data_IF_667296818403
#
_entry.id   IF_667296818403
#
_cell.length_a   1.000
_cell.length_b   1.000
_cell.length_c   1.000
_cell.angle_alpha   90.00
_cell.angle_beta   90.00
_cell.angle_gamma   90.00
#
_symmetry.space_group_name_H-M   'P 1'
#
loop_
_entity.id
_entity.type
_entity.pdbx_description
1 polymer ?
#
# COMPACT_ATOMS: atom_id res chain seq x y z
N UNK A 1 21.23 12.46 -7.08
CA UNK A 1 20.39 11.15 -7.92
C UNK A 1 19.13 11.43 -6.74
N UNK A 2 18.02 11.20 -6.90
CA UNK A 2 16.96 11.37 -6.25
C UNK A 2 16.34 10.48 -5.98
N UNK A 3 15.77 9.76 -4.70
CA UNK A 3 15.29 8.66 -4.64
C UNK A 3 13.70 8.99 -3.82
N UNK A 4 13.28 8.98 -5.08
CA UNK A 4 11.36 9.28 -4.86
C UNK A 4 11.06 7.88 -4.72
N UNK A 5 11.03 7.52 -3.24
CA UNK A 5 10.02 6.68 -2.60
C UNK A 5 8.52 8.12 -2.63
N UNK A 6 8.10 7.70 -3.29
CA UNK A 6 6.21 7.91 -3.43
C UNK A 6 5.58 7.45 -2.36
N UNK A 7 4.96 8.10 -1.14
CA UNK A 7 4.42 7.34 -0.37
C UNK A 7 2.98 6.96 -0.90
N UNK A 8 2.14 6.21 -0.24
CA UNK A 8 1.04 5.64 -0.43
C UNK A 8 -0.24 6.42 -0.84
N UNK A 9 -0.03 8.06 -0.20
CA UNK A 9 -0.91 9.28 -0.41
C UNK A 9 0.10 9.92 -1.26
N UNK A 10 -0.96 10.27 -2.93
CA UNK A 10 -0.48 10.87 -3.81
C UNK A 10 -0.88 12.05 -3.86
N UNK A 11 0.12 12.94 -3.20
CA UNK A 11 0.04 14.58 -3.11
C UNK A 11 1.28 14.53 -3.46
N UNK A 12 0.90 15.36 -4.72
CA UNK A 12 2.07 16.21 -5.16
C UNK A 12 2.63 17.40 -4.51
N UNK A 13 3.16 17.63 -3.40
CA UNK A 13 3.72 18.34 -2.70
C UNK A 13 4.69 19.24 -3.57
N UNK A 14 4.86 20.27 -3.60
CA UNK A 14 5.77 21.42 -4.04
C UNK A 14 6.28 22.55 -2.96
N UNK A 15 7.59 22.06 -2.80
CA UNK A 15 7.49 23.33 -1.44
C UNK A 15 7.40 24.98 -2.44
N UNK A 16 6.84 25.80 -1.85
CA UNK A 16 6.37 27.35 -2.48
C UNK A 16 7.57 27.72 -2.70
N UNK A 17 8.18 28.56 -4.10
CA UNK A 17 9.16 29.39 -4.29
C UNK A 17 10.12 29.80 -3.18
N UNK A 18 11.35 30.26 -2.71
CA UNK A 18 11.38 31.39 -2.09
C UNK A 18 11.59 32.84 -2.53
N UNK A 19 10.55 33.34 -2.98
CA UNK A 19 10.17 34.70 -3.52
C UNK A 19 8.84 34.76 -3.79
N UNK A 20 8.18 35.70 -2.60
CA UNK A 20 7.24 36.82 -2.19
C UNK A 20 7.04 37.16 -0.76
N UNK A 21 7.78 37.58 -0.15
CA UNK A 21 7.23 38.15 1.23
C UNK A 21 6.02 39.00 1.65
N UNK A 22 4.97 37.95 1.77
CA UNK A 22 3.73 38.54 2.04
C UNK A 22 4.00 38.10 3.64
N UNK A 23 3.58 38.54 4.57
CA UNK A 23 3.27 38.48 5.98
C UNK A 23 1.85 38.07 6.07
N UNK A 24 1.95 36.54 6.97
CA UNK A 24 0.75 36.24 6.94
C UNK A 24 0.21 36.87 8.28
N UNK A 25 -0.99 37.73 7.83
CA UNK A 25 -1.59 38.70 9.42
C UNK A 25 -2.44 37.63 9.50
N UNK A 26 -2.56 37.93 11.24
CA UNK A 26 -3.14 36.49 11.92
C UNK A 26 -4.21 37.25 12.17
N UNK A 27 -5.11 37.39 11.25
CA UNK A 27 -6.46 38.74 11.54
C UNK A 27 -7.91 37.43 10.40
N UNK A 28 -8.14 36.59 11.24
CA UNK A 28 -9.37 36.21 10.53
C UNK A 28 -10.10 35.69 12.33
N UNK A 29 -10.80 36.95 12.24
CA UNK A 29 -11.94 36.78 13.54
C UNK A 29 -12.84 35.31 12.95
N UNK A 30 -12.73 34.40 14.23
CA UNK A 30 -13.13 33.39 14.76
C UNK A 30 -14.39 33.46 15.03
N UNK A 31 -15.65 33.42 14.27
CA UNK A 31 -17.13 33.31 14.90
C UNK A 31 -16.94 31.60 15.27
N UNK A 32 -17.43 32.15 16.43
CA UNK A 32 -17.11 30.56 17.29
C UNK A 32 -18.16 29.71 16.71
N UNK A 33 -18.21 28.38 15.89
CA UNK A 33 -18.58 27.26 15.88
C UNK A 33 -19.02 26.24 17.26
N UNK A 34 -20.07 26.67 18.02
CA UNK A 34 -19.90 25.53 19.03
C UNK A 34 -19.98 24.58 19.10
N UNK A 35 -19.81 23.61 18.09
CA UNK A 35 -19.85 22.30 18.02
C UNK A 35 -18.75 21.82 18.30
N UNK A 36 -17.55 22.39 17.48
CA UNK A 36 -16.45 21.80 17.57
C UNK A 36 -15.63 21.21 19.10
N UNK A 37 -16.18 21.78 20.21
CA UNK A 37 -15.43 21.36 21.40
C UNK A 37 -15.68 20.89 22.41
N UNK A 38 -16.97 20.05 22.10
CA UNK A 38 -17.35 19.03 22.59
C UNK A 38 -16.83 17.76 23.09
N UNK A 39 -15.60 17.54 22.05
CA UNK A 39 -14.99 16.10 22.10
C UNK A 39 -13.91 16.32 23.01
N UNK A 40 -13.61 17.48 24.15
CA UNK A 40 -12.53 17.44 24.83
C UNK A 40 -12.87 17.23 26.50
N UNK A 41 -13.99 16.59 26.72
CA UNK A 41 -14.22 16.54 28.62
C UNK A 41 -15.07 15.26 28.77
N UNK A 42 -14.93 14.41 27.88
CA UNK A 42 -15.47 13.14 27.74
C UNK A 42 -14.38 11.90 28.61
N UNK A 43 -14.34 11.81 30.07
CA UNK A 43 -13.31 11.16 30.58
C UNK A 43 -12.95 9.88 30.24
N UNK A 44 -12.05 9.41 29.55
CA UNK A 44 -11.30 7.91 29.39
C UNK A 44 -12.48 6.95 30.24
N UNK A 45 -13.40 6.34 29.63
CA UNK A 45 -13.95 5.06 30.23
C UNK A 45 -13.04 4.21 29.27
N UNK A 46 -12.13 3.05 29.85
CA UNK A 46 -11.41 2.16 29.42
C UNK A 46 -12.04 1.34 28.12
N UNK A 47 -11.62 1.11 26.81
CA UNK A 47 -11.90 1.31 25.76
C UNK A 47 -13.10 -0.45 26.14
N UNK A 48 -13.99 -0.70 26.00
CA UNK A 48 -14.66 -1.99 25.75
C UNK A 48 -13.50 -2.86 24.92
N UNK A 49 -13.66 -4.04 25.28
CA UNK A 49 -12.73 -5.27 23.58
C UNK A 49 -14.06 -4.92 22.86
N UNK A 50 -13.16 -4.70 21.25
CA UNK A 50 -14.02 -5.42 20.30
C UNK A 50 -14.65 -5.85 20.13
N UNK A 51 -16.51 -6.08 20.35
CA UNK A 51 -17.10 -6.81 20.01
C UNK A 51 -16.49 -7.41 18.51
N UNK A 52 -16.58 -8.78 18.53
CA UNK A 52 -16.35 -9.37 17.03
C UNK A 52 -18.16 -9.52 16.42
N UNK A 53 -17.85 -8.38 15.35
CA UNK A 53 -19.38 -8.16 14.61
C UNK A 53 -19.70 -9.75 14.04
N UNK A 54 -21.38 -9.95 14.32
CA UNK A 54 -21.72 -11.05 13.41
C UNK A 54 -21.98 -10.67 11.99
N UNK A 55 -21.45 -11.51 11.12
CA UNK A 55 -21.14 -11.08 9.55
C UNK A 55 -22.79 -11.18 9.15
N UNK A 56 -23.57 -11.98 9.39
CA UNK A 56 -24.84 -12.40 8.91
C UNK A 56 -26.23 -10.90 8.73
N UNK A 57 -25.99 -10.09 10.19
CA UNK A 57 -27.00 -8.74 10.18
C UNK A 57 -26.70 -7.70 9.24
N UNK A 58 -24.93 -7.49 8.99
CA UNK A 58 -24.65 -6.36 8.13
C UNK A 58 -24.92 -6.56 6.20
N UNK A 59 -25.35 -7.61 6.30
CA UNK A 59 -26.47 -8.00 4.52
C UNK A 59 -27.13 -6.98 4.34
N UNK A 60 -27.91 -7.05 5.53
CA UNK A 60 -29.70 -6.29 5.10
C UNK A 60 -29.44 -4.95 5.42
N UNK A 61 -28.74 -4.11 6.32
CA UNK A 61 -28.81 -2.87 6.47
C UNK A 61 -27.82 -2.31 5.34
N UNK A 62 -28.41 -1.22 4.25
CA UNK A 62 -27.69 -1.05 3.96
C UNK A 62 -26.99 0.28 4.55
N UNK A 63 -25.91 0.48 4.61
CA UNK A 63 -24.84 0.92 5.83
C UNK A 63 -24.46 2.01 4.92
N UNK A 64 -25.43 3.10 5.84
CA UNK A 64 -24.81 4.90 5.62
C UNK A 64 -23.93 4.97 6.67
N UNK A 65 -22.94 4.68 6.40
CA UNK A 65 -21.65 5.07 7.10
C UNK A 65 -21.86 6.57 6.98
N UNK A 66 -21.73 6.74 9.06
CA UNK A 66 -21.33 8.07 9.68
C UNK A 66 -20.04 8.37 10.42
N UNK A 67 -19.09 9.10 9.19
CA UNK A 67 -18.06 9.90 9.94
C UNK A 67 -17.80 11.13 10.26
N UNK A 68 -17.96 11.96 11.67
CA UNK A 68 -17.96 12.89 11.94
C UNK A 68 -16.80 13.83 11.08
N UNK A 69 -15.94 13.63 10.67
CA UNK A 69 -14.79 13.95 10.34
C UNK A 69 -14.66 14.26 8.62
N UNK A 70 -15.75 13.26 8.11
CA UNK A 70 -15.52 12.58 6.45
C UNK A 70 -15.60 14.04 5.81
N UNK A 71 -16.49 15.24 5.93
CA UNK A 71 -16.17 16.45 5.11
C UNK A 71 -14.76 17.12 4.96
N UNK A 72 -13.41 16.94 6.22
CA UNK A 72 -12.44 17.50 6.49
C UNK A 72 -11.01 16.87 6.37
N UNK A 73 -11.28 15.33 6.58
CA UNK A 73 -10.69 13.97 6.42
C UNK A 73 -10.18 13.79 5.38
N UNK A 74 -9.31 13.63 4.16
CA UNK A 74 -8.97 13.22 3.03
C UNK A 74 -8.74 12.02 2.99
N UNK A 75 -9.37 10.96 3.89
CA UNK A 75 -9.18 9.46 3.68
C UNK A 75 -9.92 8.61 2.98
N UNK A 76 -11.32 8.89 2.81
CA UNK A 76 -12.70 8.54 2.01
C UNK A 76 -13.05 9.58 1.53
N UNK A 77 -12.85 9.55 0.25
CA UNK A 77 -13.51 10.24 -0.84
C UNK A 77 -15.15 10.09 -1.47
N UNK A 78 -15.25 8.39 -0.94
CA UNK A 78 -16.79 7.89 -1.31
C UNK A 78 -17.50 7.80 -0.26
N UNK A 79 -17.22 8.33 1.26
CA UNK A 79 -18.05 7.61 2.15
C UNK A 79 -19.20 7.97 2.17
N UNK A 80 -19.80 9.26 1.90
CA UNK A 80 -21.33 9.40 1.67
C UNK A 80 -21.95 8.55 0.62
N UNK A 81 -21.16 7.58 -0.29
CA UNK A 81 -22.18 6.79 -1.35
C UNK A 81 -22.52 5.68 -0.98
N UNK A 82 -23.04 5.10 -0.49
CA UNK A 82 -23.43 3.87 -0.44
C UNK A 82 -22.51 2.75 -1.23
N UNK A 83 -22.50 1.41 -0.44
CA UNK A 83 -21.18 0.41 -0.66
C UNK A 83 -21.07 0.15 -2.28
N UNK A 84 -22.76 -0.45 -2.58
CA UNK A 84 -22.90 -0.84 -3.39
C UNK A 84 -22.78 0.12 -5.02
N UNK A 85 -23.07 0.82 -4.73
CA UNK A 85 -22.84 2.07 -5.40
C UNK A 85 -21.36 2.37 -5.76
N UNK A 86 -20.89 2.54 -4.69
CA UNK A 86 -19.04 2.75 -5.51
C UNK A 86 -18.78 1.59 -6.03
N UNK A 87 -19.46 -0.02 -5.72
CA UNK A 87 -18.99 -1.24 -6.35
C UNK A 87 -19.34 -0.95 -7.96
N UNK A 88 -20.26 -0.66 -8.34
CA UNK A 88 -20.92 -0.59 -9.57
C UNK A 88 -19.88 0.48 -10.16
N UNK A 89 -19.60 1.80 -9.83
CA UNK A 89 -18.85 2.78 -10.38
C UNK A 89 -17.29 2.10 -10.76
N UNK A 90 -16.50 1.37 -9.77
CA UNK A 90 -15.43 1.21 -9.66
C UNK A 90 -15.28 -0.35 -11.43
N UNK A 91 -16.42 -1.19 -11.29
CA UNK A 91 -17.00 -1.77 -12.28
C UNK A 91 -17.28 -1.31 -13.42
N UNK A 92 -18.09 -0.45 -13.69
CA UNK A 92 -18.05 0.44 -14.73
C UNK A 92 -16.87 0.96 -15.50
N UNK A 93 -15.76 1.69 -14.88
CA UNK A 93 -14.72 2.25 -15.26
C UNK A 93 -13.92 1.02 -15.21
N UNK A 94 -14.07 -0.12 -14.58
CA UNK A 94 -12.45 -0.64 -15.37
C UNK A 94 -13.42 -1.33 -17.02
N UNK A 95 -14.47 -1.28 -16.95
CA UNK A 95 -15.59 -1.90 -18.31
C UNK A 95 -15.05 -0.90 -19.23
N UNK A 96 -15.20 0.06 -18.99
CA UNK A 96 -14.77 1.43 -19.99
C UNK A 96 -13.84 1.81 -20.55
N UNK A 97 -12.66 1.71 -19.55
CA UNK A 97 -11.43 1.21 -19.71
C UNK A 97 -10.49 0.31 -20.42
N UNK A 98 -11.41 -1.07 -20.72
CA UNK A 98 -10.88 -1.94 -21.20
C UNK A 98 -12.09 -2.46 -22.13
N UNK A 99 -12.89 -1.58 -22.98
CA UNK A 99 -13.75 -1.28 -23.79
C UNK A 99 -13.76 -1.83 -25.15
N UNK A 100 -12.21 -1.57 -25.41
CA UNK A 100 -11.14 -1.80 -26.65
C UNK A 100 -10.86 -3.40 -26.83
N UNK A 101 -11.27 -4.22 -26.29
CA UNK A 101 -10.91 -5.43 -25.86
C UNK A 101 -12.06 -6.52 -25.96
N UNK A 102 -11.67 -7.30 -26.73
CA UNK A 102 -12.55 -8.79 -27.00
C UNK A 102 -12.91 -9.46 -25.93
N UNK A 103 -12.99 -8.95 -24.63
CA UNK A 103 -12.49 -9.67 -23.16
C UNK A 103 -13.61 -9.53 -22.01
N UNK A 104 -14.62 -9.98 -21.78
CA UNK A 104 -15.66 -9.26 -20.52
C UNK A 104 -14.85 -9.05 -19.04
N UNK A 105 -14.85 -8.26 -18.59
CA UNK A 105 -14.35 -7.61 -17.21
C UNK A 105 -15.04 -8.89 -16.32
N UNK A 106 -14.74 -9.52 -15.56
CA UNK A 106 -15.22 -10.29 -14.52
C UNK A 106 -16.08 -9.53 -13.27
N UNK A 107 -17.03 -9.86 -12.73
CA UNK A 107 -17.22 -9.13 -11.22
C UNK A 107 -16.10 -8.42 -10.37
N UNK A 108 -16.12 -7.46 -9.83
CA UNK A 108 -15.41 -7.05 -8.65
C UNK A 108 -15.80 -7.88 -7.68
N UNK A 109 -13.97 -8.29 -6.96
CA UNK A 109 -14.18 -8.76 -6.21
C UNK A 109 -14.45 -7.35 -4.74
N UNK A 110 -15.13 -7.84 -4.04
CA UNK A 110 -15.23 -6.99 -2.93
C UNK A 110 -15.37 -7.39 -1.93
N UNK A 111 -15.24 -6.92 -0.06
CA UNK A 111 -15.18 -7.14 1.05
C UNK A 111 -17.06 -7.33 1.44
N UNK A 112 -17.15 -8.52 2.27
CA UNK A 112 -18.51 -8.52 2.86
C UNK A 112 -18.58 -7.56 3.55
N UNK A 113 -17.30 -7.02 4.61
CA UNK A 113 -17.96 -6.02 5.62
C UNK A 113 -16.15 -4.48 5.32
N UNK A 114 -16.93 -3.51 4.57
CA UNK A 114 -15.83 -2.51 4.72
C UNK A 114 -15.01 -1.46 5.23
N UNK A 115 -15.19 -2.35 6.64
CA UNK A 115 -14.95 -1.49 7.65
C UNK A 115 -13.80 -1.94 8.35
N UNK A 116 -12.90 -1.41 9.16
CA UNK A 116 -11.46 -2.24 10.23
C UNK A 116 -10.62 -2.61 8.96
N UNK A 117 -10.47 -2.62 8.14
CA UNK A 117 -9.85 -3.53 6.96
C UNK A 117 -8.22 -2.85 7.04
N UNK A 118 -8.11 -1.78 7.45
CA UNK A 118 -6.61 -0.65 7.51
C UNK A 118 -5.87 -1.42 8.37
N UNK A 119 -4.53 -1.97 8.32
CA UNK A 119 -3.77 -2.77 9.39
C UNK A 119 -3.10 -1.99 9.52
N UNK A 120 -2.55 -0.97 8.79
CA UNK A 120 -1.30 0.29 9.05
C UNK A 120 -1.90 1.52 9.23
N UNK A 121 -1.72 2.11 10.17
CA UNK A 121 -2.27 3.45 10.15
C UNK A 121 -0.62 4.48 10.71
N UNK A 122 -0.87 5.01 10.29
CA UNK A 122 0.44 6.36 10.15
C UNK A 122 -0.16 8.25 10.41
N UNK A 123 0.04 8.47 11.69
CA UNK A 123 -0.78 9.53 11.88
C UNK A 123 0.51 10.88 12.57
N UNK A 124 0.60 11.87 12.03
CA UNK A 124 1.49 13.08 12.37
C UNK A 124 1.11 13.19 13.81
N UNK A 125 1.79 13.63 14.34
CA UNK A 125 1.66 14.18 15.90
C UNK A 125 2.42 15.69 15.97
N UNK A 126 1.67 16.82 16.37
CA UNK A 126 2.04 17.92 15.85
C UNK A 126 1.88 18.88 17.57
N UNK A 127 2.27 20.08 17.49
CA UNK A 127 2.02 20.97 18.83
C UNK A 127 0.74 21.38 18.56
N UNK A 128 -0.17 21.31 19.76
CA UNK A 128 -1.16 21.57 19.82
C UNK A 128 -1.68 22.49 21.43
N UNK A 129 -2.59 23.04 21.61
CA UNK A 129 -3.38 23.63 22.97
C UNK A 129 -4.73 22.83 23.19
N UNK A 130 -4.87 22.64 24.54
CA UNK A 130 -6.29 22.83 25.06
C UNK A 130 -6.96 23.58 25.77
N UNK A 131 -8.63 23.66 25.77
CA UNK A 131 -9.24 24.30 25.77
C UNK A 131 -8.55 25.64 26.93
N UNK A 132 -7.48 25.48 27.56
CA UNK A 132 -7.43 26.12 28.50
C UNK A 132 -5.98 27.17 28.27
N UNK A 133 -5.46 26.56 26.94
CA UNK A 133 -4.16 27.28 26.44
C UNK A 133 -3.05 26.14 26.83
N UNK A 134 -3.27 25.36 27.47
CA UNK A 134 -1.86 24.61 27.81
C UNK A 134 -1.59 23.60 26.50
N UNK A 135 0.15 23.92 26.70
CA UNK A 135 0.58 22.72 25.55
C UNK A 135 -0.24 21.32 25.76
N UNK A 136 -0.62 20.95 24.40
CA UNK A 136 -0.55 19.68 24.42
C UNK A 136 -0.29 18.85 23.04
N UNK A 137 -0.55 17.73 22.53
CA UNK A 137 -0.25 17.07 21.82
C UNK A 137 -1.38 16.61 20.76
N UNK A 138 -1.50 17.42 19.44
CA UNK A 138 -2.63 17.51 18.73
C UNK A 138 -1.90 16.25 17.06
N UNK A 139 -3.00 15.01 17.26
CA UNK A 139 -2.77 13.92 16.67
C UNK A 139 -4.52 13.29 15.63
N UNK A 140 -3.85 12.59 14.40
CA UNK A 140 -5.14 12.55 13.63
C UNK A 140 -4.71 12.83 12.18
N UNK A 141 -5.91 12.80 11.49
CA UNK A 141 -5.18 12.70 10.05
C UNK A 141 -5.21 14.24 9.01
N UNK A 142 -4.37 14.17 8.32
CA UNK A 142 -4.23 15.32 7.88
C UNK A 142 -5.65 15.80 6.87
N UNK A 143 -6.26 17.23 6.89
CA UNK A 143 -7.25 17.83 6.20
C UNK A 143 -6.79 17.48 4.66
N UNK A 144 -7.44 17.42 3.70
CA UNK A 144 -7.93 17.14 2.19
C UNK A 144 -7.12 18.39 1.32
N UNK A 145 -5.80 18.11 1.49
CA UNK A 145 -5.11 19.34 0.23
C UNK A 145 -4.21 20.55 1.45
N UNK A 146 -4.44 19.89 2.54
CA UNK A 146 -3.50 20.74 4.02
C UNK A 146 -3.00 19.60 4.95
N UNK A 147 -1.64 20.49 5.42
CA UNK A 147 -0.94 19.92 6.46
C UNK A 147 -1.60 19.96 8.04
N UNK A 148 -3.14 20.31 7.86
CA UNK A 148 -3.62 20.85 9.37
C UNK A 148 -4.10 19.14 9.59
N UNK A 149 -4.16 19.20 11.01
CA UNK A 149 -4.45 17.64 11.79
C UNK A 149 -5.68 17.96 12.40
N UNK A 150 -6.72 17.12 11.88
CA UNK A 150 -8.02 16.80 12.18
C UNK A 150 -8.10 16.27 12.92
N UNK A 151 -8.58 16.62 14.40
CA UNK A 151 -8.56 15.48 15.10
C UNK A 151 -9.50 14.12 15.20
N UNK A 152 -8.98 13.04 14.96
CA UNK A 152 -10.06 12.26 15.08
C UNK A 152 -9.78 11.01 16.24
N UNK A 153 -10.34 10.63 16.73
CA UNK A 153 -10.02 9.70 17.96
C UNK A 153 -10.60 8.18 17.37
N UNK A 154 -11.56 8.38 16.39
CA UNK A 154 -12.26 6.85 15.60
C UNK A 154 -12.01 7.03 14.54
N UNK A 155 -11.84 5.41 13.18
CA UNK A 155 -11.71 5.52 12.22
C UNK A 155 -12.47 4.64 12.00
N UNK A 156 -13.65 4.20 10.96
CA UNK A 156 -14.20 3.09 10.63
C UNK A 156 -13.11 2.64 9.24
N UNK A 157 -12.70 2.97 8.30
CA UNK A 157 -11.88 1.81 8.08
C UNK A 157 -10.55 1.55 8.72
N UNK A 158 -9.84 1.86 9.80
CA UNK A 158 -8.48 1.18 10.42
C UNK A 158 -9.28 0.48 11.23
N UNK A 159 -8.21 -0.28 11.87
CA UNK A 159 -8.05 -1.34 12.64
C UNK A 159 -8.50 -0.54 13.84
N UNK A 160 -9.32 -1.52 14.94
CA UNK A 160 -9.97 0.15 15.96
C UNK A 160 -8.11 -0.13 16.92
N UNK A 161 -7.84 -0.96 17.08
CA UNK A 161 -6.86 -1.61 18.43
C UNK A 161 -5.68 -0.20 17.77
N UNK A 162 -5.41 0.78 17.02
CA UNK A 162 -4.51 1.78 16.21
C UNK A 162 -4.49 2.84 17.23
N UNK A 163 -5.27 3.38 16.98
CA UNK A 163 -5.90 4.88 17.36
C UNK A 163 -5.68 5.35 18.81
N UNK A 164 -6.28 3.78 19.77
CA UNK A 164 -5.87 4.17 21.33
C UNK A 164 -4.71 3.94 21.55
N UNK A 165 -3.20 3.36 20.91
CA UNK A 165 -2.27 3.76 20.87
C UNK A 165 -1.68 4.79 20.95
N UNK A 166 -1.63 5.04 19.82
CA UNK A 166 -1.21 6.67 19.13
C UNK A 166 -1.92 7.83 20.12
N UNK A 167 -3.17 7.56 20.72
CA UNK A 167 -3.64 8.43 21.82
C UNK A 167 -2.99 8.27 22.98
N UNK A 168 -2.62 7.09 23.46
CA UNK A 168 -1.67 7.20 24.35
C UNK A 168 -0.02 7.41 24.48
N UNK A 169 0.51 7.56 23.19
CA UNK A 169 2.00 7.86 22.90
C UNK A 169 1.68 9.86 22.91
N UNK A 170 0.78 10.06 22.29
CA UNK A 170 0.23 11.87 22.33
C UNK A 170 0.41 12.23 24.20
N UNK A 171 -0.28 11.29 24.58
CA UNK A 171 -0.91 11.68 26.09
C UNK A 171 -0.06 11.72 26.67
N UNK A 172 1.24 10.49 26.70
CA UNK A 172 2.01 10.48 27.47
C UNK A 172 3.59 11.18 27.05
N UNK A 173 3.53 11.64 25.82
CA UNK A 173 4.83 12.64 25.37
C UNK A 173 4.81 13.69 26.52
N UNK A 174 4.11 14.74 27.02
CA UNK A 174 4.40 15.31 28.23
C UNK A 174 5.15 15.19 29.14
N UNK A 175 4.72 14.80 30.51
CA UNK A 175 4.78 13.79 31.27
C UNK A 175 6.37 13.30 31.41
N UNK A 176 6.95 12.66 29.72
CA UNK A 176 8.27 12.61 29.88
C UNK A 176 9.29 12.95 28.96
N UNK A 177 8.88 14.51 28.70
CA UNK A 177 9.79 15.05 28.32
C UNK A 177 10.14 15.47 26.69
N UNK A 178 8.85 14.78 26.29
CA UNK A 178 8.77 14.01 24.75
C UNK A 178 8.10 15.13 24.43
N UNK A 179 8.81 16.02 22.81
CA UNK A 179 7.87 16.98 22.16
C UNK A 179 7.75 16.50 20.91
N UNK A 180 6.22 17.02 20.26
CA UNK A 180 6.12 16.74 19.41
C UNK A 180 6.93 17.64 17.78
N UNK A 181 7.04 16.79 16.98
CA UNK A 181 7.48 17.70 15.97
C UNK A 181 6.56 18.43 15.25
N UNK A 182 7.41 20.12 14.92
CA UNK A 182 6.68 21.13 14.67
C UNK A 182 7.16 21.39 12.91
N UNK A 183 6.44 21.19 11.91
CA UNK A 183 7.42 21.21 10.52
C UNK A 183 7.54 23.11 10.19
N UNK A 184 7.08 23.79 11.17
CA UNK A 184 6.82 25.14 10.91
C UNK A 184 8.35 25.80 11.39
N UNK A 185 8.59 24.98 12.31
CA UNK A 185 10.00 25.70 13.62
C UNK A 185 11.17 24.83 12.68
N UNK A 186 10.64 23.41 12.27
CA UNK A 186 11.38 21.84 12.35
C UNK A 186 11.84 21.42 13.76
N UNK A 187 11.47 21.72 14.93
CA UNK A 187 12.04 21.76 15.71
C UNK A 187 11.01 20.60 16.61
N UNK A 188 11.34 19.62 17.82
CA UNK A 188 10.76 18.56 18.40
C UNK A 188 11.25 17.26 18.32
N UNK A 189 10.61 16.25 18.79
CA UNK A 189 10.70 15.17 18.98
C UNK A 189 10.33 13.36 18.25
N UNK A 190 9.16 13.66 18.33
CA UNK A 190 8.47 12.94 17.43
C UNK A 190 7.42 13.55 16.42
N UNK A 191 7.50 13.24 15.27
CA UNK A 191 7.21 13.53 13.79
C UNK A 191 5.84 12.80 13.61
N UNK A 192 5.87 11.70 13.89
CA UNK A 192 4.48 10.80 13.24
C UNK A 192 4.61 9.05 14.52
N UNK A 193 3.71 9.03 14.54
CA UNK A 193 3.01 7.18 15.39
C UNK A 193 2.50 6.21 13.88
N UNK A 194 3.36 5.44 14.02
CA UNK A 194 2.86 4.22 12.81
C UNK A 194 2.51 3.43 14.09
N UNK A 195 1.49 2.78 13.42
CA UNK A 195 0.62 1.09 14.31
C UNK A 195 0.60 0.64 13.03
N UNK A 196 1.16 -0.71 13.04
CA UNK A 196 0.88 -2.21 11.91
C UNK A 196 0.29 -3.07 13.12
N UNK A 197 -0.51 -3.53 12.33
CA UNK A 197 -1.32 -4.99 13.33
C UNK A 197 -1.42 -6.13 12.41
N UNK A 198 -0.47 -7.04 12.74
CA UNK A 198 -1.19 -8.66 11.98
C UNK A 198 -2.42 -9.17 12.09
N UNK A 199 -2.89 -8.99 11.16
CA UNK A 199 -4.52 -9.33 10.82
C UNK A 199 -4.34 -11.15 11.54
N UNK A 200 -4.23 -12.15 11.52
CA UNK A 200 -3.82 -13.50 11.48
C UNK A 200 -3.12 -13.37 13.22
N UNK A 201 -2.46 -13.21 13.63
CA UNK A 201 -1.59 -13.24 14.93
C UNK A 201 -1.93 -12.04 15.52
N UNK A 202 -2.70 -11.15 15.41
CA UNK A 202 -2.72 -10.33 16.61
C UNK A 202 -1.72 -9.40 16.98
N UNK A 203 -0.54 -9.70 16.26
CA UNK A 203 0.88 -9.03 16.98
C UNK A 203 0.53 -7.19 16.21
N UNK A 204 1.22 -6.63 17.49
CA UNK A 204 0.94 -5.14 17.23
C UNK A 204 2.61 -4.97 16.93
N UNK A 205 2.86 -3.68 16.00
CA UNK A 205 4.06 -3.20 16.02
C UNK A 205 3.92 -1.79 16.03
N UNK A 206 4.51 -1.44 17.15
CA UNK A 206 4.58 0.84 17.11
C UNK A 206 5.76 0.72 16.51
N UNK A 207 5.85 1.80 15.75
CA UNK A 207 7.24 2.67 15.34
C UNK A 207 6.92 4.29 15.24
N UNK A 208 7.94 4.57 15.83
CA UNK A 208 8.23 6.09 16.58
C UNK A 208 8.73 6.85 15.47
N UNK A 209 8.72 7.52 14.38
CA UNK A 209 9.37 8.42 13.65
C UNK A 209 9.52 9.58 14.78
N UNK A 210 10.88 10.03 14.86
CA UNK A 210 11.41 11.00 15.28
C UNK A 210 12.99 11.74 15.00
N UNK A 211 12.76 13.04 14.63
CA UNK A 211 13.69 13.35 14.67
C UNK A 211 15.05 13.53 15.67
N UNK A 212 14.91 12.43 16.05
CA UNK A 212 16.10 12.51 17.09
C UNK A 212 16.32 10.63 17.03
N UNK A 213 18.03 10.36 17.59
CA UNK A 213 18.29 8.96 17.88
C UNK A 213 17.78 8.21 18.70
N UNK A 214 17.48 8.83 19.95
CA UNK A 214 16.77 8.06 20.87
C UNK A 214 15.49 8.78 21.73
N UNK A 215 14.83 7.89 22.47
CA UNK A 215 13.63 8.48 23.45
C UNK A 215 14.02 7.55 25.18
N UNK A 216 13.55 8.82 26.09
CA UNK A 216 13.41 8.28 27.36
C UNK A 216 13.08 6.81 27.27
N UNK A 217 13.42 5.97 27.87
CA UNK A 217 13.30 4.36 28.14
C UNK A 217 12.06 4.52 29.14
N UNK A 218 11.62 5.02 30.28
CA UNK A 218 10.88 5.95 30.77
C UNK A 218 9.07 5.79 30.37
N UNK A 219 9.32 6.40 28.93
CA UNK A 219 8.28 6.76 27.98
C UNK A 219 7.81 5.14 27.54
N UNK A 220 8.63 4.63 26.69
CA UNK A 220 8.60 3.28 26.43
C UNK A 220 8.07 2.53 27.37
N UNK A 221 8.72 2.36 28.29
CA UNK A 221 8.02 1.63 29.17
C UNK A 221 6.56 1.90 30.04
N UNK A 222 6.47 3.08 29.61
CA UNK A 222 5.05 3.82 29.83
C UNK A 222 3.89 3.37 28.99
N UNK A 223 4.30 3.35 27.55
CA UNK A 223 3.20 2.69 26.44
C UNK A 223 3.28 1.66 26.75
N UNK A 224 4.24 0.43 26.73
CA UNK A 224 4.45 -0.80 26.86
C UNK A 224 3.30 -1.39 28.23
N UNK A 225 3.65 -0.58 29.37
CA UNK A 225 2.13 -0.72 30.72
C UNK A 225 1.17 -0.37 30.06
N UNK A 226 0.77 0.39 29.75
CA UNK A 226 -0.72 0.92 29.01
C UNK A 226 -0.86 -0.17 27.85
N UNK A 227 0.05 -0.52 26.74
CA UNK A 227 -0.47 -1.34 25.87
C UNK A 227 0.76 -2.45 26.08
N UNK A 228 0.07 -3.42 26.83
CA UNK A 228 1.14 -4.79 27.15
C UNK A 228 0.60 -5.64 26.32
N UNK A 229 -0.22 -5.64 24.88
CA UNK A 229 -0.78 -6.04 23.42
C UNK A 229 0.61 -6.01 23.07
N UNK A 230 1.47 -4.68 22.93
CA UNK A 230 2.79 -3.88 21.69
C UNK A 230 3.50 -5.25 21.89
N UNK A 231 3.52 -5.84 20.51
CA UNK A 231 4.61 -7.21 20.32
C UNK A 231 6.54 -6.31 20.48
N UNK A 232 6.22 -5.62 19.71
CA UNK A 232 7.41 -4.30 19.22
C UNK A 232 6.91 -3.07 19.05
N UNK A 233 8.63 -2.21 19.42
CA UNK A 233 8.42 -0.95 19.33
C UNK A 233 9.90 -0.24 18.46
N UNK A 234 9.68 0.13 17.59
CA UNK A 234 11.01 0.59 16.86
C UNK A 234 10.57 2.09 16.50
N UNK A 235 11.94 2.36 16.76
CA UNK A 235 12.59 3.50 16.24
C UNK A 235 12.74 4.09 15.05
N UNK A 236 12.25 4.76 14.09
CA UNK A 236 12.78 5.35 13.09
C UNK A 236 13.26 6.55 13.21
N UNK A 237 14.41 6.85 12.83
CA UNK A 237 15.55 8.58 12.58
C UNK A 237 14.76 8.82 11.63
N UNK A 238 14.15 10.24 11.36
CA UNK A 238 14.22 11.03 10.34
C UNK A 238 14.21 12.82 10.69
N UNK A 239 15.46 12.69 10.54
CA UNK A 239 15.77 14.47 10.76
C UNK A 239 15.42 15.57 9.46
N UNK A 240 15.69 14.52 8.62
CA UNK A 240 15.34 15.43 6.88
C UNK A 240 13.69 16.34 6.75
N UNK A 241 13.98 17.56 6.36
CA UNK A 241 13.06 18.11 5.83
C UNK A 241 12.75 17.13 4.69
N UNK A 242 11.41 16.54 4.65
CA UNK A 242 11.14 15.62 3.81
C UNK A 242 9.44 15.33 3.74
N UNK A 243 8.79 15.20 2.58
CA UNK A 243 7.31 14.37 3.23
C UNK A 243 7.90 12.84 3.51
N UNK A 244 8.93 12.15 2.96
CA UNK A 244 8.92 11.41 3.63
C UNK A 244 8.71 10.98 4.88
N UNK A 245 7.97 9.90 5.36
CA UNK A 245 8.05 9.96 6.49
C UNK A 245 9.03 9.14 7.68
N UNK A 246 9.15 7.77 6.73
CA UNK A 246 9.70 6.77 7.34
C UNK A 246 11.78 7.28 6.64
N UNK A 247 12.58 7.44 7.83
CA UNK A 247 13.98 7.59 8.05
C UNK A 247 14.57 6.34 7.44
N UNK A 248 16.10 6.32 7.19
CA UNK A 248 16.62 5.31 6.83
C UNK A 248 17.34 4.34 7.96
N UNK A 249 17.19 5.42 9.24
CA UNK A 249 17.84 4.47 10.36
C UNK A 249 16.73 4.05 10.99
N UNK A 250 17.23 3.00 11.64
CA UNK A 250 15.99 2.01 12.92
C UNK A 250 16.80 1.45 14.20
N UNK A 251 16.19 1.83 14.97
CA UNK A 251 16.32 1.15 16.39
C UNK A 251 15.33 0.22 16.98
N UNK A 252 15.56 -0.81 17.21
CA UNK A 252 14.52 -1.49 18.10
C UNK A 252 14.48 -1.02 19.22
N UNK A 253 13.66 -0.95 20.27
CA UNK A 253 13.75 -0.21 21.46
C UNK A 253 12.46 -1.06 22.50
N UNK A 254 11.97 -2.21 21.92
CA UNK A 254 11.25 -3.28 22.56
C UNK A 254 11.06 -4.26 21.85
N UNK A 255 11.02 -5.65 21.82
CA UNK A 255 10.71 -7.06 21.40
C UNK A 255 11.62 -7.14 19.98
N UNK A 256 11.02 -8.07 18.85
CA UNK A 256 12.41 -8.66 18.17
C UNK A 256 12.46 -7.41 17.25
N UNK A 257 11.40 -6.18 16.75
CA UNK A 257 12.29 -5.53 15.74
C UNK A 257 10.93 -5.32 14.06
N UNK A 258 10.39 -6.41 14.67
CA UNK A 258 9.40 -7.13 13.57
C UNK A 258 8.16 -8.35 13.94
N UNK A 259 7.00 -8.00 13.06
CA UNK A 259 5.78 -9.00 13.49
C UNK A 259 5.44 -10.04 11.99
N UNK A 260 4.86 -10.66 12.59
CA UNK A 260 4.54 -11.78 11.81
C UNK A 260 2.82 -12.10 11.85
N UNK A 261 2.68 -11.96 10.01
CA UNK A 261 1.21 -12.41 10.20
C UNK A 261 1.57 -13.52 8.74
N UNK A 262 -0.23 -13.90 8.66
CA UNK A 262 -0.07 -15.15 7.91
C UNK A 262 -1.07 -14.39 6.60
N UNK A 263 -0.66 -14.83 5.58
CA UNK A 263 -1.71 -14.72 4.08
C UNK A 263 -1.50 -15.76 3.06
N UNK A 264 -2.42 -16.25 2.65
CA UNK A 264 -2.63 -17.13 1.89
C UNK A 264 -2.07 -18.61 2.22
N UNK A 265 -2.22 -18.83 3.92
CA UNK A 265 -1.24 -20.08 4.18
C UNK A 265 0.28 -19.92 4.62
N UNK A 266 0.83 -18.74 4.23
CA UNK A 266 2.37 -18.69 4.19
C UNK A 266 2.36 -17.31 5.17
N UNK A 267 3.49 -17.70 5.77
CA UNK A 267 4.07 -16.72 7.40
C UNK A 267 4.82 -16.03 6.52
N UNK A 268 4.40 -14.82 7.16
CA UNK A 268 5.47 -13.47 6.52
C UNK A 268 5.78 -12.97 7.84
N UNK A 269 7.07 -12.13 7.37
CA UNK A 269 8.13 -11.16 9.04
C UNK A 269 7.88 -10.07 8.30
N UNK A 270 7.14 -9.39 8.55
CA UNK A 270 7.30 -7.67 8.67
C UNK A 270 7.72 -6.87 9.47
N UNK A 271 9.02 -6.09 8.58
CA UNK A 271 9.40 -5.30 9.29
C UNK A 271 8.84 -3.75 9.15
N UNK A 272 9.71 -2.82 9.84
CA UNK A 272 8.85 -1.79 9.67
C UNK A 272 8.93 -0.62 8.88
N UNK A 273 10.09 -1.04 8.39
CA UNK A 273 10.07 -0.59 6.79
C UNK A 273 9.39 -1.29 5.96
N UNK A 274 9.24 -2.07 5.91
CA UNK A 274 8.71 -3.37 4.60
C UNK A 274 7.09 -2.83 4.16
N UNK A 275 6.80 -2.85 2.69
CA UNK A 275 5.80 -2.95 2.03
C UNK A 275 4.93 -4.04 2.88
N UNK A 276 3.85 -4.16 2.67
CA UNK A 276 3.14 -4.99 3.14
C UNK A 276 1.52 -4.69 3.25
N UNK A 277 0.77 -5.85 2.28
CA UNK A 277 -0.81 -4.69 1.68
C UNK A 277 -1.64 -4.58 2.97
N UNK A 278 -2.24 -3.47 2.87
CA UNK A 278 -3.05 -2.58 4.33
C UNK A 278 -4.19 -3.13 4.62
N UNK A 279 -4.96 -4.02 3.40
CA UNK A 279 -5.86 -5.00 3.36
C UNK A 279 -5.67 -6.32 3.61
N UNK A 280 -5.54 -7.43 4.54
CA UNK A 280 -5.27 -8.37 4.75
C UNK A 280 -6.25 -9.56 3.77
N UNK A 281 -7.43 -9.24 4.22
CA UNK A 281 -8.46 -9.56 3.74
C UNK A 281 -8.39 -9.76 2.06
N UNK A 282 -8.51 -8.73 1.30
CA UNK A 282 -8.97 -8.08 0.45
C UNK A 282 -7.20 -8.76 -0.59
N UNK A 283 -6.15 -8.32 0.41
CA UNK A 283 -4.93 -9.01 -0.57
C UNK A 283 -4.75 -10.32 -0.11
N UNK A 284 -5.61 -11.64 0.30
CA UNK A 284 -6.04 -12.64 0.00
C UNK A 284 -6.11 -13.14 -1.21
N UNK A 285 -7.52 -12.23 -1.24
CA UNK A 285 -8.14 -12.92 -2.44
C UNK A 285 -7.50 -12.63 -3.92
N UNK A 286 -6.98 -11.11 -3.62
CA UNK A 286 -6.30 -10.66 -4.79
C UNK A 286 -5.14 -12.19 -5.00
N UNK A 287 -4.52 -12.24 -4.24
CA UNK A 287 -3.34 -12.92 -4.54
C UNK A 287 -3.99 -14.93 -4.72
N UNK A 288 -4.60 -14.70 -4.28
CA UNK A 288 -5.80 -16.59 -4.53
C UNK A 288 -6.06 -16.10 -6.13
N UNK A 289 -6.70 -15.22 -6.38
CA UNK A 289 -6.95 -15.39 -7.69
C UNK A 289 -5.64 -14.77 -8.97
N UNK A 290 -4.52 -14.48 -8.20
CA UNK A 290 -3.65 -13.65 -9.28
C UNK A 290 -2.59 -15.27 -9.35
N UNK A 291 -2.50 -16.31 -8.28
CA UNK A 291 -1.93 -17.20 -7.91
C UNK A 291 -2.73 -18.37 -9.03
N UNK A 292 -3.84 -18.79 -9.41
CA UNK A 292 -5.52 -19.04 -9.94
C UNK A 292 -5.32 -18.85 -11.63
N UNK A 293 -4.89 -17.57 -11.62
CA UNK A 293 -4.48 -17.03 -12.88
C UNK A 293 -3.41 -17.82 -13.72
N UNK A 294 -2.13 -18.02 -12.54
CA UNK A 294 -1.16 -18.29 -13.56
C UNK A 294 -1.23 -19.31 -13.64
N UNK A 295 -2.07 -19.92 -13.27
CA UNK A 295 -1.95 -21.99 -13.48
C UNK A 295 -0.85 -22.50 -13.88
N UNK A 296 -0.04 -22.68 -12.49
CA UNK A 296 1.44 -22.65 -12.35
C UNK A 296 1.39 -24.27 -12.49
N UNK A 297 2.75 -24.99 -12.51
CA UNK A 297 2.96 -26.11 -12.86
C UNK A 297 4.06 -26.61 -11.54
N UNK A 298 4.63 -27.13 -11.06
CA UNK A 298 6.07 -27.74 -10.57
C UNK A 298 7.18 -27.41 -11.04
N UNK A 299 6.79 -27.26 -12.75
CA UNK A 299 8.50 -27.78 -13.43
C UNK A 299 8.30 -25.90 -14.11
N UNK A 300 7.49 -25.14 -13.43
CA UNK A 300 7.61 -24.10 -13.54
C UNK A 300 8.50 -23.23 -13.22
N UNK A 301 9.66 -21.74 -13.73
CA UNK A 301 10.09 -20.69 -13.40
C UNK A 301 9.36 -19.70 -12.99
N UNK A 302 8.67 -19.33 -12.36
CA UNK A 302 8.03 -17.97 -11.86
C UNK A 302 9.80 -16.39 -11.53
N UNK A 303 9.21 -15.62 -12.56
CA UNK A 303 9.52 -14.42 -12.18
C UNK A 303 8.18 -13.67 -11.53
N UNK A 304 8.69 -13.37 -10.62
CA UNK A 304 7.93 -12.19 -8.99
C UNK A 304 8.68 -10.96 -9.33
N UNK A 305 8.26 -9.79 -10.36
CA UNK A 305 9.34 -8.40 -10.30
C UNK A 305 8.46 -7.66 -9.67
N UNK A 306 9.20 -6.70 -9.18
CA UNK A 306 8.77 -5.90 -8.37
C UNK A 306 8.32 -6.43 -6.71
N UNK A 307 9.06 -7.61 -6.84
CA UNK A 307 8.76 -8.70 -5.58
C UNK A 307 8.15 -7.77 -3.78
N UNK A 308 8.46 -7.09 -3.40
CA UNK A 308 8.67 -6.72 -2.27
C UNK A 308 9.49 -7.32 -1.35
N UNK A 309 9.03 -7.94 -0.30
CA UNK A 309 9.23 -9.02 0.78
C UNK A 309 8.69 -10.17 0.13
N UNK A 310 8.34 -10.43 -0.89
CA UNK A 310 8.22 -11.61 -1.69
C UNK A 310 6.91 -12.35 -1.80
N UNK A 311 5.64 -11.73 -0.95
CA UNK A 311 4.69 -12.10 -0.91
C UNK A 311 3.77 -12.59 -2.04
N UNK A 312 4.04 -12.21 -3.11
CA UNK A 312 3.08 -13.13 -4.20
C UNK A 312 3.89 -14.35 -4.46
N UNK A 313 4.98 -13.53 -5.08
CA UNK A 313 5.97 -14.98 -5.40
C UNK A 313 5.82 -16.17 -4.43
N UNK A 314 6.07 -16.18 -3.10
CA UNK A 314 6.03 -17.07 -2.47
C UNK A 314 4.77 -17.88 -1.98
N UNK A 315 3.83 -17.16 -2.00
CA UNK A 315 2.13 -17.76 -2.32
C UNK A 315 2.16 -18.71 -3.36
N UNK A 316 2.92 -18.21 -4.15
CA UNK A 316 2.63 -18.88 -5.44
C UNK A 316 3.36 -20.34 -5.81
N UNK A 317 4.87 -20.16 -5.25
CA UNK A 317 5.87 -21.06 -5.15
C UNK A 317 5.20 -21.88 -4.24
N UNK A 318 4.87 -21.85 -3.06
CA UNK A 318 4.21 -22.70 -2.14
C UNK A 318 3.41 -23.77 -2.91
N UNK A 319 2.21 -22.50 -3.23
CA UNK A 319 1.14 -23.52 -4.07
C UNK A 319 1.36 -24.69 -5.30
N UNK A 320 2.72 -24.05 -5.91
CA UNK A 320 2.61 -24.97 -7.11
C UNK A 320 4.30 -25.96 -6.75
N UNK A 321 4.77 -25.53 -6.10
CA UNK A 321 6.39 -26.20 -6.05
C UNK A 321 7.25 -25.82 -7.18
N UNK A 322 6.92 -24.69 -7.86
CA UNK A 322 7.88 -23.94 -8.84
C UNK A 322 8.59 -23.28 -8.55
N UNK A 323 10.05 -23.33 -9.33
CA UNK A 323 11.53 -22.37 -8.76
C UNK A 323 10.61 -20.77 -8.87
N UNK A 324 11.29 -20.51 -7.71
CA UNK A 324 10.52 -18.76 -7.93
C UNK A 324 12.05 -17.68 -7.90
N UNK A 325 11.87 -16.94 -8.47
CA UNK A 325 13.09 -15.38 -8.77
C UNK A 325 12.14 -14.38 -8.33
N UNK A 326 12.74 -13.46 -7.20
CA UNK A 326 11.88 -12.58 -7.03
C UNK A 326 12.78 -11.33 -7.06
N UNK A 327 12.41 -10.37 -7.64
CA UNK A 327 13.40 -9.10 -7.99
C UNK A 327 13.05 -8.10 -7.48
N UNK A 328 13.51 -7.17 -6.63
CA UNK A 328 13.19 -5.90 -6.45
C UNK A 328 14.48 -4.74 -5.75
N UNK A 329 14.21 -3.87 -5.75
CA UNK A 329 15.36 -2.81 -5.79
C UNK A 329 15.71 -2.44 -4.55
N UNK A 330 14.59 -2.60 -3.60
CA UNK A 330 14.82 -2.63 -2.17
C UNK A 330 15.73 -3.38 -1.38
N UNK A 331 16.99 -3.33 -1.23
CA UNK A 331 17.67 -4.28 -0.59
C UNK A 331 17.52 -4.85 0.71
N UNK A 332 16.63 -4.04 1.69
CA UNK A 332 16.06 -4.43 2.50
C UNK A 332 14.96 -5.30 2.65
N UNK A 333 14.03 -4.89 1.59
CA UNK A 333 13.17 -6.21 1.37
C UNK A 333 13.64 -7.23 0.99
N UNK A 334 14.36 -7.43 -0.18
CA UNK A 334 14.85 -8.46 -0.26
C UNK A 334 15.73 -9.27 1.01
N UNK A 335 16.26 -8.82 1.74
CA UNK A 335 16.57 -9.66 2.97
C UNK A 335 15.14 -10.11 3.32
N UNK A 336 14.00 -9.57 4.05
CA UNK A 336 12.87 -9.79 4.50
C UNK A 336 12.37 -11.01 3.32
N UNK A 337 12.28 -11.34 1.94
CA UNK A 337 11.47 -11.90 1.41
C UNK A 337 12.22 -13.36 1.31
N UNK A 338 14.22 -13.03 1.38
CA UNK A 338 14.60 -14.49 1.59
C UNK A 338 14.61 -14.82 3.05
N UNK A 339 14.03 -14.27 3.89
CA UNK A 339 13.55 -14.93 5.65
C UNK A 339 12.26 -15.41 5.17
N UNK A 340 11.40 -14.57 4.51
CA UNK A 340 10.08 -15.48 4.42
C UNK A 340 10.14 -16.32 3.70
N UNK A 341 10.69 -16.88 2.82
CA UNK A 341 10.83 -18.09 1.58
C UNK A 341 11.36 -18.92 2.71
N UNK A 342 12.26 -18.98 3.32
CA UNK A 342 12.81 -19.94 4.22
C UNK A 342 11.98 -20.57 5.54
N UNK A 343 11.13 -19.44 6.11
CA UNK A 343 9.89 -19.66 6.99
C UNK A 343 9.02 -20.07 6.44
N UNK A 344 9.06 -20.15 5.20
CA UNK A 344 7.54 -21.52 4.49
C UNK A 344 8.24 -22.19 3.94
N UNK A 345 9.65 -22.52 3.68
CA UNK A 345 10.28 -23.66 4.03
C UNK A 345 10.47 -23.81 1.52
N UNK A 346 10.52 -22.77 1.24
CA UNK A 346 10.76 -22.50 -0.29
C UNK A 346 12.36 -22.46 -0.23
N UNK A 347 12.91 -23.91 -1.07
CA UNK A 347 14.33 -24.02 -1.06
C UNK A 347 14.65 -23.54 -2.15
N UNK A 348 13.54 -23.11 -3.46
CA UNK A 348 14.24 -23.19 -4.52
C UNK A 348 13.65 -21.90 -5.11
N UNK A 349 14.11 -20.65 -4.05
CA UNK A 349 13.55 -18.95 -4.48
C UNK A 349 14.95 -18.39 -4.27
N UNK A 350 15.36 -17.64 -5.17
CA UNK A 350 16.36 -16.32 -5.42
C UNK A 350 15.83 -14.91 -5.58
N UNK A 351 16.48 -14.44 -4.49
CA UNK A 351 16.03 -12.86 -4.91
C UNK A 351 17.21 -11.84 -4.93
N UNK A 352 16.76 -11.22 -5.83
CA UNK A 352 18.11 -10.26 -6.46
C UNK A 352 17.74 -8.55 -6.08
N UNK A 353 18.48 -8.17 -5.32
CA UNK A 353 18.45 -6.64 -5.00
C UNK A 353 18.57 -5.92 -6.09
N UNK A 354 17.85 -5.65 -7.35
CA UNK A 354 17.92 -4.88 -8.70
C UNK A 354 17.33 -4.09 -9.27
N UNK A 355 17.20 -3.13 -10.16
CA UNK A 355 15.91 -2.99 -10.79
C UNK A 355 15.67 -3.71 -11.84
N UNK A 356 13.85 -3.93 -11.78
CA UNK A 356 13.50 -5.26 -12.62
C UNK A 356 14.14 -4.93 -14.17
N UNK A 357 13.74 -4.06 -14.71
CA UNK A 357 14.05 -3.83 -15.84
C UNK A 357 15.54 -4.21 -16.32
N UNK A 358 16.29 -4.01 -15.52
CA UNK A 358 17.55 -4.39 -15.60
C UNK A 358 17.98 -5.57 -15.38
N UNK A 359 17.18 -6.02 -14.64
CA UNK A 359 17.81 -7.87 -14.51
C UNK A 359 17.00 -8.68 -15.38
N UNK A 360 15.77 -8.35 -15.65
CA UNK A 360 15.44 -8.50 -17.49
C UNK A 360 15.88 -8.63 -18.54
N UNK A 361 16.73 -7.41 -18.67
CA UNK A 361 17.64 -7.26 -19.41
C UNK A 361 18.88 -8.21 -19.61
N UNK A 362 19.40 -8.52 -18.33
CA UNK A 362 20.28 -9.30 -17.66
C UNK A 362 19.92 -10.74 -18.18
N UNK A 363 18.76 -11.52 -18.14
CA UNK A 363 18.23 -12.71 -17.89
C UNK A 363 17.79 -12.97 -19.71
N UNK A 364 17.27 -11.63 -20.27
CA UNK A 364 17.48 -12.16 -21.96
C UNK A 364 18.64 -11.88 -22.48
N UNK A 365 19.62 -11.42 -22.31
CA UNK A 365 20.70 -11.86 -22.76
C UNK A 365 21.47 -12.99 -22.62
N UNK A 366 21.48 -13.88 -21.25
CA UNK A 366 22.23 -15.03 -20.67
C UNK A 366 21.07 -16.01 -21.60
N UNK A 367 20.27 -15.84 -22.18
CA UNK A 367 19.18 -16.73 -22.74
C UNK A 367 17.99 -17.96 -21.75
N UNK A 368 17.72 -16.81 -20.39
CA UNK A 368 17.44 -17.38 -19.56
C UNK A 368 16.08 -17.39 -19.63
N UNK A 369 14.95 -18.28 -19.22
CA UNK A 369 13.59 -18.35 -19.86
C UNK A 369 12.74 -18.25 -17.89
N UNK A 370 11.90 -18.04 -18.46
CA UNK A 370 10.77 -17.77 -17.32
C UNK A 370 9.32 -18.18 -18.21
N UNK A 371 8.53 -19.21 -17.05
CA UNK A 371 7.15 -19.51 -17.89
C UNK A 371 6.43 -18.37 -17.68
N UNK A 372 6.31 -18.23 -16.30
CA UNK A 372 5.22 -17.28 -15.31
C UNK A 372 6.20 -15.92 -14.74
N UNK A 373 5.38 -14.99 -15.46
CA UNK A 373 5.62 -13.62 -14.61
C UNK A 373 4.48 -13.45 -13.68
N UNK A 374 4.74 -12.59 -12.42
CA UNK A 374 3.87 -12.26 -11.59
C UNK A 374 4.22 -10.56 -11.90
N UNK A 375 4.04 -9.71 -12.20
CA UNK A 375 4.54 -7.91 -12.33
C UNK A 375 2.86 -7.05 -11.26
N UNK A 376 3.72 -6.41 -10.22
CA UNK A 376 3.45 -5.15 -9.18
C UNK A 376 3.88 -4.20 -9.14
N UNK A 377 3.76 -3.15 -10.29
CA UNK A 377 4.78 -2.19 -10.50
C UNK A 377 3.80 -1.06 -9.35
N UNK A 378 5.10 -0.10 -9.05
CA UNK A 378 3.95 1.31 -8.36
C UNK A 378 3.47 1.96 -9.32
N UNK A 379 2.22 2.87 -8.78
CA UNK A 379 1.16 3.70 -9.89
C UNK A 379 1.75 4.49 -10.95
N UNK A 380 2.81 4.59 -11.43
CA UNK A 380 3.47 5.11 -12.63
C UNK A 380 3.63 3.68 -13.48
N UNK A 381 3.48 2.55 -13.16
CA UNK A 381 3.59 1.63 -14.08
C UNK A 381 4.93 0.89 -14.52
N UNK A 382 4.94 0.19 -15.10
CA UNK A 382 6.48 -0.39 -15.84
C UNK A 382 7.21 0.60 -16.61
N UNK A 383 8.67 0.09 -16.85
CA UNK A 383 9.05 1.08 -17.97
C UNK A 383 8.79 0.65 -19.11
N UNK A 384 8.89 1.31 -20.41
CA UNK A 384 9.42 0.66 -21.41
C UNK A 384 10.07 -0.11 -21.97
N UNK A 385 11.76 -0.16 -21.48
CA UNK A 385 12.71 -0.93 -20.88
C UNK A 385 12.13 -2.20 -20.55
N UNK A 386 12.01 -2.32 -19.28
CA UNK A 386 11.26 -3.37 -18.77
C UNK A 386 9.90 -4.39 -20.02
N UNK A 387 8.97 -3.84 -20.07
CA UNK A 387 8.04 -4.18 -20.99
C UNK A 387 8.70 -5.03 -22.69
N UNK A 388 9.81 -4.15 -22.69
CA UNK A 388 10.63 -5.28 -23.72
C UNK A 388 11.21 -6.15 -23.64
N UNK A 389 12.31 -6.21 -22.65
CA UNK A 389 12.56 -7.22 -22.13
C UNK A 389 11.54 -8.36 -21.58
N UNK A 390 10.55 -8.42 -20.74
CA UNK A 390 9.72 -8.87 -20.55
C UNK A 390 9.18 -10.04 -21.91
N UNK A 391 8.60 -9.36 -22.59
CA UNK A 391 8.20 -9.83 -24.32
C UNK A 391 9.32 -10.81 -24.97
N UNK A 392 10.68 -10.57 -24.72
CA UNK A 392 11.73 -10.81 -25.06
C UNK A 392 12.22 -12.31 -24.44
N UNK A 393 11.93 -12.07 -23.38
CA UNK A 393 11.87 -13.40 -22.20
C UNK A 393 10.47 -14.51 -22.75
N UNK A 394 9.50 -13.76 -22.86
CA UNK A 394 8.67 -14.30 -23.47
C UNK A 394 7.84 -15.07 -22.44
N UNK A 395 7.74 -14.79 -21.32
CA UNK A 395 6.79 -15.95 -20.66
C UNK A 395 5.70 -16.46 -21.23
N UNK A 396 4.86 -17.57 -20.93
CA UNK A 396 4.02 -18.18 -21.50
C UNK A 396 2.76 -17.04 -20.73
N UNK A 397 2.41 -16.72 -19.36
CA UNK A 397 1.61 -15.59 -18.99
C UNK A 397 2.32 -14.82 -18.46
N UNK A 398 1.73 -13.80 -18.38
CA UNK A 398 2.10 -13.03 -17.27
C UNK A 398 0.57 -12.42 -16.70
N UNK A 399 0.51 -12.17 -15.34
CA UNK A 399 0.14 -12.02 -13.83
C UNK A 399 -0.18 -10.64 -13.60
N UNK A 400 -0.61 -9.18 -14.61
CA UNK A 400 0.13 -7.96 -13.98
C UNK A 400 -1.30 -7.71 -12.69
N UNK A 401 -1.14 -7.30 -11.95
CA UNK A 401 -1.47 -7.14 -10.80
C UNK A 401 -1.14 -5.42 -10.84
N UNK A 402 -2.46 -3.98 -10.53
CA UNK A 402 -2.19 -2.79 -10.47
C UNK A 402 -3.45 -2.24 -9.54
N UNK A 403 -2.41 -1.30 -9.23
CA UNK A 403 -3.03 0.29 -8.44
C UNK A 403 -3.44 1.32 -9.55
N UNK A 404 -3.20 0.94 -10.41
CA UNK A 404 -3.49 2.57 -11.88
C UNK A 404 -4.04 1.75 -12.65
N UNK A 405 -5.06 1.37 -12.92
CA UNK A 405 -5.70 0.48 -14.16
C UNK A 405 -5.39 2.00 -15.60
N UNK A 406 -5.05 2.59 -15.14
CA UNK A 406 -4.77 4.04 -16.65
C UNK A 406 -3.30 3.61 -17.07
N UNK A 407 -2.36 3.55 -15.84
CA UNK A 407 -0.99 2.85 -16.27
C UNK A 407 -1.20 1.46 -16.93
N UNK A 408 -1.37 0.46 -15.96
CA UNK A 408 -1.57 -0.83 -16.34
C UNK A 408 -2.11 -0.77 -18.05
N UNK A 409 -2.92 -0.49 -18.81
CA UNK A 409 -3.97 -0.50 -19.96
C UNK A 409 -2.66 0.28 -20.85
N UNK A 410 -1.49 1.37 -20.63
CA UNK A 410 -0.46 1.54 -21.29
C UNK A 410 0.36 0.71 -21.74
N UNK A 411 0.82 -0.09 -20.12
CA UNK A 411 1.37 -0.97 -20.43
C UNK A 411 1.32 -1.92 -21.20
N UNK A 412 -0.41 -2.54 -20.66
CA UNK A 412 -0.79 -3.60 -21.31
C UNK A 412 -0.86 -3.58 -23.53
N UNK A 413 -1.17 -2.72 -23.63
CA UNK A 413 -0.73 -2.01 -25.48
C UNK A 413 0.16 -2.21 -25.70
N UNK A 414 1.28 -1.99 -25.22
CA UNK A 414 2.65 -2.61 -25.58
C UNK A 414 3.03 -4.21 -25.45
N UNK A 415 2.36 -4.64 -24.06
CA UNK A 415 2.18 -6.49 -24.23
C UNK A 415 1.74 -7.25 -25.36
N UNK A 416 0.52 -6.54 -25.68
CA UNK A 416 -0.23 -6.69 -26.78
C UNK A 416 -0.10 -6.16 -27.94
N UNK A 417 1.01 -5.67 -28.08
CA UNK A 417 1.70 -5.39 -29.59
C UNK A 417 2.63 -6.50 -29.67
N UNK A 418 3.27 -6.84 -28.46
CA UNK A 418 4.34 -7.40 -28.49
C UNK A 418 4.28 -9.12 -28.54
N UNK A 419 2.56 -9.31 -29.26
CA UNK A 419 2.78 -11.03 -28.96
C UNK A 419 1.68 -11.58 -28.09
N UNK A 420 1.13 -10.67 -26.96
CA UNK A 420 0.35 -11.02 -25.76
C UNK A 420 -0.94 -10.72 -26.15
N UNK A 421 -1.80 -11.27 -25.59
CA UNK A 421 -3.36 -11.71 -25.63
C UNK A 421 -4.19 -11.22 -24.03
N UNK A 422 -4.90 -10.12 -23.65
CA UNK A 422 -5.88 -10.33 -23.07
C UNK A 422 -6.94 -11.49 -22.27
N UNK A 423 -6.44 -12.27 -21.48
CA UNK A 423 -7.66 -13.45 -21.23
C UNK A 423 -8.67 -13.58 -19.92
N UNK A 424 -8.17 -12.55 -18.87
CA UNK A 424 -8.62 -12.38 -17.90
C UNK A 424 -8.92 -11.25 -17.48
N UNK A 425 -9.70 -10.60 -16.80
CA UNK A 425 -9.61 -9.26 -16.01
C UNK A 425 -10.08 -8.90 -14.97
N UNK A 426 -9.84 -8.92 -13.82
CA UNK A 426 -10.80 -9.28 -12.81
C UNK A 426 -10.15 -7.89 -11.72
N UNK A 427 -11.50 -6.82 -11.68
CA UNK A 427 -11.13 -5.88 -10.51
C UNK A 427 -11.40 -6.07 -9.00
N UNK A 428 -10.72 -5.44 -8.18
CA UNK A 428 -10.65 -5.91 -6.55
C UNK A 428 -11.13 -4.53 -6.21
N UNK A 429 -12.00 -4.64 -4.88
CA UNK A 429 -11.93 -3.51 -3.89
C UNK A 429 -11.35 -3.47 -2.87
N UNK A 430 -9.78 -3.44 -3.08
CA UNK A 430 -8.66 -3.07 -1.55
C UNK A 430 -9.03 -2.08 -1.10
N UNK A 431 -9.60 -0.99 -1.55
CA UNK A 431 -9.62 0.29 -0.79
C UNK A 431 -11.26 0.31 -0.58
N UNK A 432 -12.11 0.11 0.15
CA UNK A 432 -13.22 0.35 0.22
C UNK A 432 -13.77 1.99 0.33
N UNK A 433 -14.50 2.67 0.42
CA UNK A 433 -14.68 4.44 -0.01
C UNK A 433 -13.87 5.08 -0.02
N UNK A 434 -12.86 4.67 -0.77
CA UNK A 434 -11.87 5.52 -2.10
C UNK A 434 -12.42 4.90 -3.58
N UNK A 435 -11.98 6.13 -4.12
CA UNK A 435 -12.28 5.82 -6.05
C UNK A 435 -11.22 4.92 -6.34
N UNK A 436 -10.21 4.41 -5.71
CA UNK A 436 -8.90 3.31 -5.80
C UNK A 436 -9.56 2.01 -6.44
N UNK A 437 -8.82 1.04 -7.40
CA UNK A 437 -9.56 0.05 -7.67
C UNK A 437 -8.22 -0.67 -8.01
N UNK A 438 -7.98 -2.25 -7.47
CA UNK A 438 -6.86 -2.88 -7.83
C UNK A 438 -7.59 -3.36 -8.70
N UNK A 439 -6.60 -4.05 -9.88
CA UNK A 439 -6.88 -5.12 -11.36
C UNK A 439 -5.88 -5.74 -11.55
N UNK A 440 -6.43 -6.90 -12.01
CA UNK A 440 -6.00 -7.92 -11.92
C UNK A 440 -5.69 -8.70 -13.71
N UNK A 441 -5.17 -8.64 -14.20
CA UNK A 441 -5.15 -9.01 -15.56
C UNK A 441 -3.72 -10.26 -15.95
N UNK A 442 -4.80 -11.25 -16.63
CA UNK A 442 -4.40 -12.36 -16.81
C UNK A 442 -4.09 -11.70 -18.51
N UNK A 443 -2.32 -11.96 -18.71
CA UNK A 443 -1.41 -11.93 -20.21
C UNK A 443 -1.28 -13.14 -20.68
N UNK A 444 -1.64 -13.70 -21.75
CA UNK A 444 -0.76 -15.05 -22.51
C UNK A 444 -0.20 -14.64 -23.94
N UNK A 445 0.78 -15.23 -23.93
CA UNK A 445 1.57 -15.58 -25.07
C UNK A 445 0.70 -15.94 -26.62
N UNK A 446 0.66 -14.89 -27.31
CA UNK A 446 0.01 -16.26 -28.61
C UNK A 446 0.79 -16.71 -29.22
N UNK A 447 0.49 -18.37 -30.11
CA UNK A 447 1.31 -19.06 -30.50
C UNK A 447 1.85 -18.27 -31.53
N UNK A 448 3.34 -18.58 -31.63
CA UNK A 448 4.24 -17.96 -33.05
C UNK A 448 3.01 -18.30 -34.28
N UNK A 449 2.78 -18.93 -34.34
CA UNK A 449 2.04 -19.04 -35.76
C UNK A 449 1.35 -18.36 -36.04
N UNK A 450 0.94 -16.99 -35.93
CA UNK A 450 -0.33 -16.47 -36.29
C UNK A 450 0.28 -14.98 -36.46
N UNK A 451 1.69 -14.61 -36.32
CA UNK A 451 2.40 -13.81 -36.91
C UNK A 451 3.28 -13.48 -38.29
N UNK A 452 3.02 -14.38 -38.78
CA UNK A 452 3.63 -14.64 -40.40
C UNK A 452 2.41 -14.85 -41.27
N UNK A 453 1.90 -13.80 -41.50
CA UNK A 453 1.76 -13.02 -43.55
C UNK A 453 0.86 -11.63 -43.22
N UNK A 454 1.61 -10.91 -42.67
CA UNK A 454 1.20 -9.57 -43.22
C UNK A 454 2.52 -8.28 -43.89
N UNK A 455 3.83 -9.06 -44.71
CA UNK A 455 4.08 -9.21 -45.35
C UNK A 455 4.62 -9.42 -46.55
N UNK A 456 4.22 -8.43 -47.54
CA UNK A 456 4.09 -8.97 -49.28
C UNK A 456 3.13 -9.09 -49.98
N UNK A 457 2.15 -8.42 -50.19
CA UNK A 457 1.06 -8.16 -51.09
C UNK A 457 0.69 -6.57 -51.59
N UNK A 458 2.67 -5.98 -51.89
CA UNK A 458 2.15 -5.09 -52.72
C UNK A 458 3.62 -4.82 -53.14
N UNK A 459 3.51 -5.66 -54.29
CA UNK A 459 4.54 -5.43 -55.65
C UNK A 459 4.37 -6.14 -56.45
N UNK A 460 3.67 -6.14 -57.90
CA UNK A 460 3.59 -6.62 -59.55
C UNK A 460 2.16 -6.22 -59.73
N UNK A 461 1.91 -4.86 -59.95
CA UNK A 461 1.44 -4.07 -61.10
C UNK A 461 2.49 -3.00 -61.31
N UNK A 462 3.19 -3.03 -62.56
CA UNK A 462 3.56 -2.03 -63.58
C UNK A 462 4.47 -2.99 -64.10
N UNK A 463 4.33 -3.47 -65.23
CA UNK A 463 5.22 -3.97 -66.06
C UNK A 463 4.31 -4.61 -67.33
N UNK A 464 3.88 -3.82 -67.93
CA UNK A 464 3.16 -4.57 -69.52
C UNK A 464 3.04 -3.28 -70.60
N UNK A 465 3.37 -2.36 -71.09
CA UNK A 465 3.38 -2.14 -72.72
C UNK A 465 4.40 -1.33 -73.02
N UNK A 466 5.24 -2.60 -74.04
CA UNK A 466 5.78 -2.98 -74.82
C UNK A 466 6.20 -3.64 -75.30
#
# INVERSE_FOLDING_TARGET
MSNEFEDDYGYDWQPPSDDEGRGFDDGFPFEGNEGADRWADEEDEPAKPAEKYDHHELLEQRVTVHCPVAERCGGCEWLAMPYDMQLERKQDYIEELFADYPVEVEPLMCMIDPRGYRNKVQLPLAPGKDKNGNPTVRWGIFEKGSHWIVPCKQCMVEDPAARPIIGTVARLMPDYGVTPYSEKTCTGTVRYALVRIAHATDEIMLTLVCNATTLPKAFVDAILSAHPEITTVVLNTNTERTSVILGKEEKVLFGPGYIEDELCGCRFRISSSSFYQTNPIAAEALYELAVEMADLRSSDRIGDAYCGTGTIGIVAAKASGAELIGIERNAEAVKDAEINAQINGIENATFVAADAGSEFARMARRGEELDVVFMDPPRAGSSQAFLANLSRLGPRRVVYISCDPKTQIRDIKHLVHNGYRIKRICPVDMFPHTDHVENVVLLERAPRNQFGHRRNSRKDERGGKR
#
